data_IF_978823456525
#
_entry.id   IF_978823456525
#
_cell.length_a   1.000
_cell.length_b   1.000
_cell.length_c   1.000
_cell.angle_alpha   90.00
_cell.angle_beta   90.00
_cell.angle_gamma   90.00
#
_symmetry.space_group_name_H-M   'P 1'
#
loop_
_entity.id
_entity.type
_entity.pdbx_description
1 polymer ?
#
# COMPACT_ATOMS: atom_id res chain seq x y z
N UNK A 1 0.90 -0.21 -13.91
CA UNK A 1 1.54 -1.51 -13.56
C UNK A 1 2.60 -1.63 -12.64
N UNK A 2 2.76 -2.22 -11.43
CA UNK A 2 3.80 -2.26 -10.68
C UNK A 2 4.48 -3.89 -10.85
N UNK A 3 5.73 -3.92 -10.57
CA UNK A 3 6.12 -5.39 -10.60
C UNK A 3 7.11 -5.63 -9.29
N UNK A 4 6.92 -7.17 -9.27
CA UNK A 4 7.31 -7.57 -7.99
C UNK A 4 8.38 -8.54 -8.35
N UNK A 5 9.62 -9.00 -8.24
CA UNK A 5 10.48 -9.96 -7.78
C UNK A 5 10.46 -10.88 -6.97
N UNK A 6 9.78 -10.71 -5.87
CA UNK A 6 9.93 -11.31 -4.22
C UNK A 6 8.51 -11.09 -3.89
N UNK A 7 7.89 -11.42 -2.60
CA UNK A 7 7.09 -11.37 -1.86
C UNK A 7 5.57 -11.78 -2.12
N UNK A 8 4.28 -11.92 -1.99
CA UNK A 8 3.21 -12.35 -1.87
C UNK A 8 2.12 -11.48 -2.50
N UNK A 9 1.36 -11.35 -3.42
CA UNK A 9 -0.08 -11.00 -3.87
C UNK A 9 -1.04 -10.21 -2.03
N UNK A 10 -1.40 -9.44 -2.47
CA UNK A 10 -1.76 -8.53 -1.35
C UNK A 10 -3.15 -8.19 -1.32
N UNK A 11 -3.84 -8.38 -0.06
CA UNK A 11 -5.44 -8.37 -0.40
C UNK A 11 -5.62 -7.09 0.93
N UNK A 12 -6.36 -6.66 0.64
CA UNK A 12 -7.02 -5.68 1.93
C UNK A 12 -8.38 -6.38 2.21
N UNK A 13 -9.15 -6.29 3.50
CA UNK A 13 -10.42 -6.18 3.96
C UNK A 13 -11.52 -5.04 3.70
N UNK A 14 -10.50 -4.04 4.56
CA UNK A 14 -10.55 -2.36 4.13
C UNK A 14 -9.59 -1.29 4.39
N UNK A 15 -10.03 -0.59 3.35
CA UNK A 15 -8.56 0.66 3.11
C UNK A 15 -8.39 0.90 4.34
N UNK A 16 -8.29 1.21 5.54
CA UNK A 16 -7.85 1.09 6.97
C UNK A 16 -6.51 0.05 6.83
N UNK A 17 -6.26 -1.02 5.85
CA UNK A 17 -5.31 -1.87 6.58
C UNK A 17 -4.21 -1.20 5.68
N UNK A 18 -4.13 -0.68 4.78
CA UNK A 18 -3.16 0.24 3.79
C UNK A 18 -2.49 1.15 4.34
N UNK A 19 -3.15 1.39 5.96
CA UNK A 19 -2.43 2.38 6.99
C UNK A 19 -1.90 2.48 8.11
N UNK A 20 -2.58 1.01 8.37
CA UNK A 20 -2.51 0.58 9.78
C UNK A 20 -0.93 0.28 10.21
N UNK A 21 0.04 0.77 10.69
CA UNK A 21 1.19 -0.03 10.32
C UNK A 21 1.29 -1.33 11.12
N UNK A 22 2.25 -2.20 10.62
CA UNK A 22 2.26 -3.57 11.33
C UNK A 22 2.56 -4.46 10.42
N UNK A 23 3.33 -5.83 10.67
CA UNK A 23 3.58 -7.11 10.22
C UNK A 23 2.96 -7.31 9.32
N UNK A 24 1.30 -7.20 8.62
CA UNK A 24 1.33 -7.14 7.61
C UNK A 24 0.23 -6.21 6.83
N UNK A 25 1.23 -5.44 7.03
CA UNK A 25 0.41 -4.01 6.11
C UNK A 25 0.69 -4.23 5.25
N UNK A 26 -0.62 -3.78 3.88
CA UNK A 26 -0.61 -4.17 2.51
C UNK A 26 0.12 -2.82 1.62
N UNK A 27 1.63 -2.73 2.00
CA UNK A 27 2.57 -1.90 1.30
C UNK A 27 2.59 -2.12 0.14
N UNK A 28 2.37 -3.18 -0.58
CA UNK A 28 2.85 -2.82 -2.48
C UNK A 28 1.50 -2.22 -2.81
N UNK A 29 0.37 -2.49 -2.52
CA UNK A 29 -1.46 -2.09 -2.49
C UNK A 29 -1.10 -0.87 -2.20
N UNK A 30 -0.61 -0.25 -0.86
CA UNK A 30 -0.26 1.24 -0.91
C UNK A 30 0.36 1.90 -2.29
N UNK A 31 1.18 1.13 -2.15
CA UNK A 31 2.13 1.86 -3.21
C UNK A 31 1.73 1.96 -4.82
N UNK A 32 1.13 0.87 -5.39
CA UNK A 32 0.30 0.86 -6.25
C UNK A 32 -0.96 2.39 -6.93
N UNK A 33 -1.16 1.87 -5.20
CA UNK A 33 -2.83 3.06 -5.37
C UNK A 33 -2.13 4.37 -5.47
N UNK A 34 -1.21 4.73 -4.91
CA UNK A 34 -0.72 6.20 -4.88
C UNK A 34 -0.01 6.36 -6.47
N UNK A 35 0.06 5.55 -7.21
CA UNK A 35 0.62 5.65 -8.56
C UNK A 35 -1.08 5.82 -9.31
N UNK A 36 -1.95 5.39 -9.13
CA UNK A 36 -3.07 5.16 -9.60
C UNK A 36 -3.76 6.84 -9.69
N UNK A 37 -3.53 6.99 -8.09
CA UNK A 37 -4.14 8.76 -7.60
C UNK A 37 -3.39 9.79 -8.42
N UNK A 38 -2.28 9.52 -9.00
CA UNK A 38 -1.15 10.73 -9.58
C UNK A 38 -1.91 10.45 -10.69
N UNK A 39 -2.64 9.89 -11.57
CA UNK A 39 -3.26 9.58 -12.73
C UNK A 39 -3.99 10.53 -12.60
N UNK A 40 -5.28 10.66 -12.04
CA UNK A 40 -6.42 11.44 -11.40
C UNK A 40 -7.41 10.82 -12.84
N UNK A 41 -8.62 11.13 -12.39
CA UNK A 41 -9.26 11.51 -13.76
C UNK A 41 -8.46 11.12 -14.99
N UNK A 42 -9.08 9.73 -15.44
CA UNK A 42 -9.16 9.47 -17.21
C UNK A 42 -9.96 9.10 -18.05
N UNK A 43 -9.42 9.48 -19.23
CA UNK A 43 -11.08 8.67 -20.65
C UNK A 43 -11.10 7.07 -20.28
N UNK A 44 -10.50 5.87 -19.66
CA UNK A 44 -10.82 4.94 -19.13
C UNK A 44 -10.56 4.75 -17.65
N UNK A 45 -11.03 4.11 -17.24
CA UNK A 45 -11.07 3.40 -15.92
C UNK A 45 -9.48 2.88 -15.44
N UNK A 46 -8.85 3.39 -14.63
CA UNK A 46 -7.45 2.65 -14.13
C UNK A 46 -8.27 1.63 -13.33
N UNK A 47 -7.22 0.32 -13.29
CA UNK A 47 -7.37 -0.79 -12.63
C UNK A 47 -5.73 -0.60 -12.36
N UNK A 48 -5.29 -0.69 -11.12
CA UNK A 48 -4.25 -0.80 -10.44
C UNK A 48 -4.14 -2.73 -10.08
N UNK A 49 -2.53 -3.06 -10.70
CA UNK A 49 -2.25 -3.73 -10.96
C UNK A 49 -0.92 -4.85 -10.18
N UNK A 50 -0.52 -5.57 -9.90
CA UNK A 50 0.69 -5.95 -8.99
C UNK A 50 1.24 -7.00 -9.66
N UNK A 51 2.01 -6.87 -10.23
CA UNK A 51 2.53 -8.08 -11.16
C UNK A 51 3.75 -8.91 -10.65
N UNK A 52 3.56 -10.14 -9.87
CA UNK A 52 4.87 -10.80 -8.91
C UNK A 52 5.15 -11.87 -9.80
N UNK A 53 6.08 -11.53 -10.06
CA UNK A 53 7.03 -12.59 -11.80
C UNK A 53 7.32 -13.78 -11.34
N UNK A 54 7.42 -14.28 -10.19
CA UNK A 54 7.42 -14.96 -9.74
C UNK A 54 6.64 -16.22 -9.30
N UNK A 55 5.53 -15.78 -9.44
CA UNK A 55 3.89 -16.20 -9.58
C UNK A 55 3.37 -16.45 -10.37
N UNK A 56 3.51 -15.62 -11.61
CA UNK A 56 2.68 -15.52 -12.63
C UNK A 56 2.69 -16.42 -13.83
N UNK A 57 3.47 -17.43 -13.41
CA UNK A 57 3.40 -18.77 -14.13
C UNK A 57 2.47 -19.93 -13.60
N UNK A 58 1.69 -19.17 -12.38
CA UNK A 58 0.41 -20.13 -11.67
C UNK A 58 -1.33 -19.93 -12.59
N UNK A 59 -1.67 -20.78 -12.61
CA UNK A 59 -3.05 -20.94 -13.40
C UNK A 59 -4.07 -19.85 -13.09
N UNK A 60 -3.85 -20.07 -11.55
CA UNK A 60 -4.73 -19.04 -10.43
C UNK A 60 -4.28 -17.49 -10.56
N UNK A 61 -3.12 -16.97 -11.26
CA UNK A 61 -2.69 -16.13 -10.95
C UNK A 61 -3.61 -14.51 -11.68
N UNK A 62 -3.85 -13.54 -10.60
CA UNK A 62 -4.77 -12.70 -10.73
C UNK A 62 -3.81 -11.21 -10.24
N UNK A 63 -3.14 -10.43 -11.13
CA UNK A 63 -2.65 -9.44 -11.12
C UNK A 63 -3.49 -7.95 -10.08
N UNK A 64 -4.58 -7.90 -10.41
CA UNK A 64 -5.49 -7.01 -10.43
C UNK A 64 -5.94 -7.02 -8.37
N UNK A 65 -5.45 -5.60 -7.94
CA UNK A 65 -5.76 -5.55 -6.36
C UNK A 65 -7.08 -6.02 -6.07
N UNK A 66 -7.42 -6.34 -5.16
CA UNK A 66 -8.47 -6.50 -4.40
C UNK A 66 -8.78 -5.60 -3.06
N UNK A 67 -10.09 -5.46 -3.05
CA UNK A 67 -10.02 -4.36 -1.87
C UNK A 67 -11.28 -4.87 -1.16
N UNK A 68 -11.78 -5.55 0.38
CA UNK A 68 -13.22 -5.78 0.56
C UNK A 68 -13.95 -6.72 -0.43
N UNK A 69 -12.96 -7.53 -0.76
CA UNK A 69 -13.50 -8.99 -1.90
C UNK A 69 -13.74 -8.81 -3.22
N UNK A 70 -13.55 -7.18 -3.20
CA UNK A 70 -14.05 -7.28 -4.66
C UNK A 70 -12.50 -6.11 -5.26
N UNK A 71 -12.59 -6.73 -6.50
CA UNK A 71 -11.15 -6.30 -8.02
C UNK A 71 -11.74 -5.09 -7.87
N UNK A 72 -10.62 -3.97 -7.55
CA UNK A 72 -10.60 -2.35 -8.16
C UNK A 72 -9.89 -2.30 -9.36
N UNK A 73 -11.42 -2.31 -10.48
CA UNK A 73 -11.33 -2.42 -11.60
C UNK A 73 -11.25 -0.64 -12.28
N UNK A 74 -11.83 -0.20 -10.90
CA UNK A 74 -11.97 1.45 -11.70
C UNK A 74 -11.43 2.10 -10.39
N UNK A 75 -10.11 2.43 -10.29
CA UNK A 75 -9.55 3.28 -8.70
C UNK A 75 -10.91 4.49 -8.58
N UNK A 76 -10.50 5.43 -9.55
CA UNK A 76 -11.07 6.85 -9.79
C UNK A 76 -12.68 7.05 -8.94
N UNK A 77 -13.66 6.18 -9.40
CA UNK A 77 -14.79 6.35 -8.96
C UNK A 77 -14.94 5.60 -7.72
N UNK A 78 -14.35 4.74 -7.52
CA UNK A 78 -14.27 3.47 -6.43
C UNK A 78 -13.54 3.68 -4.95
N UNK A 79 -12.29 3.93 -5.45
CA UNK A 79 -11.45 4.07 -4.38
C UNK A 79 -10.84 5.61 -3.91
N UNK A 80 -10.34 6.30 -4.79
CA UNK A 80 -9.68 7.24 -4.76
C UNK A 80 -10.28 8.31 -3.92
N UNK A 81 -11.57 8.76 -3.47
CA UNK A 81 -11.73 9.41 -2.69
C UNK A 81 -11.25 9.29 -1.46
N UNK A 82 -11.69 8.08 -0.81
CA UNK A 82 -11.15 8.04 0.29
C UNK A 82 -10.01 7.60 0.73
N UNK A 83 -8.79 6.97 -0.32
CA UNK A 83 -7.89 6.41 -0.44
C UNK A 83 -7.05 8.14 0.37
N UNK A 84 -7.46 8.85 -0.85
CA UNK A 84 -6.96 10.09 -0.66
C UNK A 84 -7.28 11.40 0.79
N UNK A 85 -7.62 10.76 1.51
CA UNK A 85 -8.29 11.49 2.26
C UNK A 85 -7.17 11.02 3.68
N UNK A 86 -7.30 9.57 3.21
CA UNK A 86 -6.10 9.08 4.38
C UNK A 86 -4.56 9.23 4.40
N UNK A 87 -4.39 8.96 2.94
CA UNK A 87 -3.00 9.92 2.64
C UNK A 87 -2.81 11.28 2.80
N UNK A 88 -3.45 11.85 2.32
CA UNK A 88 -3.55 13.14 3.15
C UNK A 88 -3.27 13.15 4.61
N UNK A 89 -4.27 13.14 5.27
CA UNK A 89 -4.54 12.82 7.03
C UNK A 89 -2.72 11.90 7.29
N UNK A 90 -2.53 10.80 6.82
CA UNK A 90 -0.85 10.24 7.29
C UNK A 90 0.27 10.86 6.97
N UNK A 91 0.28 11.63 5.61
CA UNK A 91 1.36 13.11 5.73
C UNK A 91 1.00 14.31 6.53
N UNK A 92 -0.21 14.39 7.16
CA UNK A 92 -0.11 15.69 8.16
C UNK A 92 0.71 15.37 9.23
N UNK A 93 0.16 13.70 9.75
CA UNK A 93 0.90 13.34 10.95
C UNK A 93 1.94 13.20 10.78
N UNK A 94 2.92 12.34 9.68
CA UNK A 94 4.09 12.45 9.38
C UNK A 94 5.36 14.06 9.79
N UNK A 95 4.57 15.25 9.51
CA UNK A 95 5.20 16.62 9.37
C UNK A 95 4.73 17.15 10.92
N UNK A 96 3.57 16.61 11.52
CA UNK A 96 2.80 17.26 12.56
C UNK A 96 4.73 17.25 13.94
N UNK A 97 4.77 18.36 13.94
CA UNK A 97 5.42 19.24 15.29
C UNK A 97 5.74 18.56 16.15
N UNK A 98 4.67 18.52 16.39
CA UNK A 98 3.88 17.65 18.06
C UNK A 98 3.86 16.05 18.17
N UNK A 99 4.23 15.72 16.91
CA UNK A 99 4.03 14.25 17.30
C UNK A 99 5.70 13.65 16.99
N UNK A 100 5.89 13.54 17.93
CA UNK A 100 7.69 12.66 18.13
C UNK A 100 7.47 11.52 17.20
N UNK A 101 9.06 11.18 16.54
CA UNK A 101 8.68 10.11 16.14
C UNK A 101 8.46 8.92 17.12
N UNK A 102 7.93 7.71 16.03
CA UNK A 102 7.79 6.36 17.40
C UNK A 102 8.43 5.65 16.45
N UNK A 103 9.32 5.12 17.27
CA UNK A 103 9.77 3.34 16.89
C UNK A 103 8.41 1.90 16.53
N UNK A 104 8.20 1.76 15.55
CA UNK A 104 7.81 0.65 15.34
C UNK A 104 7.86 -0.22 16.37
N UNK A 105 6.41 -0.83 16.83
CA UNK A 105 6.61 -2.30 17.59
C UNK A 105 6.89 -3.46 17.03
N UNK A 106 7.23 -3.64 15.91
CA UNK A 106 7.98 -4.74 15.10
C UNK A 106 9.28 -5.42 14.97
N UNK A 107 9.89 -5.54 15.74
CA UNK A 107 11.01 -5.81 16.44
C UNK A 107 11.63 -6.31 15.05
N UNK A 108 11.17 -7.15 13.96
CA UNK A 108 11.78 -7.74 12.72
C UNK A 108 12.20 -6.45 11.58
N UNK A 109 11.08 -5.60 12.11
CA UNK A 109 11.47 -4.61 11.05
C UNK A 109 12.83 -3.79 11.35
N UNK A 110 13.56 -3.90 12.70
CA UNK A 110 14.45 -3.21 13.21
C UNK A 110 16.00 -4.46 12.57
N UNK A 111 15.80 -5.64 12.06
CA UNK A 111 16.87 -6.80 12.01
C UNK A 111 17.69 -5.87 10.09
N UNK A 112 17.13 -5.09 9.55
CA UNK A 112 17.69 -5.04 8.36
C UNK A 112 17.41 -3.43 8.12
N UNK A 113 17.02 -2.61 9.73
CA UNK A 113 16.74 -0.87 9.80
C UNK A 113 18.33 -0.40 9.66
N UNK A 114 18.48 0.55 8.70
CA UNK A 114 19.76 0.85 8.58
C UNK A 114 20.24 2.22 9.30
N UNK A 115 18.77 2.49 10.21
CA UNK A 115 19.01 3.56 11.21
C UNK A 115 19.04 3.02 12.72
N UNK A 116 18.74 1.95 12.88
CA UNK A 116 18.81 0.97 13.75
C UNK A 116 19.35 1.61 14.96
N UNK A 117 20.96 1.74 14.91
CA UNK A 117 21.80 2.86 16.14
C UNK A 117 21.46 3.91 16.58
N UNK A 118 20.63 5.01 15.60
CA UNK A 118 20.02 6.07 15.53
C UNK A 118 18.36 6.08 16.46
N UNK A 119 17.74 4.76 16.61
CA UNK A 119 16.29 4.94 16.79
C UNK A 119 16.68 4.65 18.65
N UNK A 120 16.19 5.54 18.73
CA UNK A 120 15.86 5.45 20.12
C UNK A 120 14.78 5.09 20.68
N UNK A 121 15.22 2.96 20.94
CA UNK A 121 14.14 2.35 21.36
C UNK A 121 14.23 1.87 23.26
#
# INVERSE_FOLDING_TARGET
MDYKTGGKPEKAKELNELFTPGEKQQHYMLQTFIYAMTLGEQKFPIAPALFFVHQAAGDDYNPYLELNGEKVYDFYHTVEKDFKEKIIQLIAEIFDPEEPFKPTTVARFCDSCPFRLLCMS
#
